data_IF_044210381161
#
_entry.id   IF_044210381161
#
_cell.length_a   1.000
_cell.length_b   1.000
_cell.length_c   1.000
_cell.angle_alpha   90.00
_cell.angle_beta   90.00
_cell.angle_gamma   90.00
#
_symmetry.space_group_name_H-M   'P 1'
#
loop_
_entity.id
_entity.type
_entity.pdbx_description
1 polymer ?
#
# COMPACT_ATOMS: atom_id res chain seq x y z
N UNK A 1 6.82 32.89 5.19
CA UNK A 1 7.45 31.82 6.52
C UNK A 1 6.76 32.19 7.15
N UNK A 2 6.29 30.48 7.44
CA UNK A 2 5.92 29.95 8.99
C UNK A 2 7.41 29.20 9.79
N UNK A 3 7.37 29.28 10.96
CA UNK A 3 8.59 29.15 11.77
C UNK A 3 7.53 27.58 12.48
N UNK A 4 8.59 26.44 12.24
CA UNK A 4 7.75 25.08 13.27
C UNK A 4 8.46 24.71 14.39
N UNK A 5 8.09 25.03 15.15
CA UNK A 5 9.04 25.01 16.71
C UNK A 5 8.65 23.24 16.60
N UNK A 6 10.39 22.42 16.51
CA UNK A 6 10.70 21.06 16.90
C UNK A 6 11.21 21.19 17.87
N UNK A 7 10.91 20.56 19.66
CA UNK A 7 11.64 20.53 20.49
C UNK A 7 12.47 21.87 21.10
N UNK A 8 11.81 23.02 20.94
CA UNK A 8 11.56 24.46 21.37
C UNK A 8 12.93 25.24 20.46
N UNK A 9 13.51 24.73 19.43
CA UNK A 9 14.11 25.24 18.27
C UNK A 9 13.11 25.64 17.38
N UNK A 10 12.84 26.90 16.73
CA UNK A 10 12.33 27.52 15.87
C UNK A 10 13.07 27.14 14.44
N UNK A 11 12.43 26.57 13.56
CA UNK A 11 12.97 26.28 12.51
C UNK A 11 11.81 27.51 10.88
N UNK A 12 12.76 27.77 10.14
CA UNK A 12 12.33 28.92 9.10
C UNK A 12 11.65 27.55 7.90
N UNK A 13 10.22 27.65 7.79
CA UNK A 13 10.04 26.56 6.75
C UNK A 13 9.77 27.04 5.48
N UNK A 14 10.05 27.23 4.09
CA UNK A 14 9.80 27.43 2.76
C UNK A 14 8.45 26.68 2.59
N UNK A 15 7.72 27.63 2.46
CA UNK A 15 6.10 27.23 2.05
C UNK A 15 6.27 27.26 0.84
N UNK A 16 6.77 25.90 0.44
CA UNK A 16 6.65 25.63 -1.32
C UNK A 16 5.72 24.65 -1.63
N UNK A 17 4.45 25.92 -2.03
CA UNK A 17 3.04 26.27 -2.59
C UNK A 17 1.92 25.04 -1.86
N UNK A 18 1.66 24.01 -3.36
CA UNK A 18 0.61 23.04 -2.92
C UNK A 18 1.74 21.90 -3.72
N UNK A 19 1.30 20.30 -2.76
CA UNK A 19 2.51 19.38 -2.98
C UNK A 19 1.95 18.72 -4.22
N UNK A 20 2.89 19.08 -5.22
CA UNK A 20 3.18 18.76 -6.12
C UNK A 20 3.60 17.12 -6.46
N UNK A 21 4.37 17.29 -5.94
CA UNK A 21 5.77 16.16 -6.19
C UNK A 21 6.50 16.09 -5.00
N UNK A 22 6.87 14.61 -4.44
CA UNK A 22 7.52 14.50 -3.24
C UNK A 22 8.23 12.82 -3.37
N UNK A 23 9.50 12.98 -3.20
CA UNK A 23 9.92 11.58 -3.48
C UNK A 23 9.45 10.75 -4.26
N UNK A 24 9.51 11.34 -5.79
CA UNK A 24 9.05 10.73 -7.16
C UNK A 24 7.59 9.86 -7.06
N UNK A 25 6.55 10.34 -5.90
CA UNK A 25 5.33 10.58 -5.63
C UNK A 25 4.99 11.91 -6.75
N UNK A 26 3.64 11.68 -6.87
CA UNK A 26 2.95 12.70 -7.61
C UNK A 26 1.61 12.70 -6.63
N UNK A 27 1.17 14.06 -6.36
CA UNK A 27 0.55 13.92 -5.18
C UNK A 27 -0.65 15.22 -5.52
N UNK A 28 -2.09 14.90 -5.98
CA UNK A 28 -2.99 15.44 -6.67
C UNK A 28 -4.09 16.16 -5.34
N UNK A 29 -3.61 17.34 -4.89
CA UNK A 29 -5.00 17.67 -4.17
C UNK A 29 -6.38 18.45 -4.55
N UNK A 30 -7.14 17.89 -3.99
CA UNK A 30 -8.44 18.45 -4.42
C UNK A 30 -9.26 18.73 -3.03
N UNK A 31 -10.07 19.57 -3.18
CA UNK A 31 -10.89 19.76 -2.20
C UNK A 31 -11.80 18.82 -2.31
N UNK A 32 -11.98 17.36 -2.50
CA UNK A 32 -12.78 16.38 -2.55
C UNK A 32 -11.82 15.39 -1.75
N UNK A 33 -10.82 15.44 -1.91
CA UNK A 33 -9.40 14.46 -1.30
C UNK A 33 -8.02 14.63 -2.05
N UNK A 34 -7.04 13.74 -1.40
CA UNK A 34 -5.65 14.09 -1.94
C UNK A 34 -5.34 12.26 -2.77
N UNK A 35 -4.79 12.38 -4.06
CA UNK A 35 -4.67 11.20 -4.89
C UNK A 35 -2.90 11.00 -5.06
N UNK A 36 -2.57 10.69 -4.54
CA UNK A 36 -1.32 9.91 -4.64
C UNK A 36 -1.14 8.68 -6.05
N UNK A 37 0.08 8.84 -6.92
CA UNK A 37 0.00 8.73 -8.03
C UNK A 37 1.97 7.98 -8.71
N UNK A 38 2.21 7.23 -9.37
CA UNK A 38 3.72 6.85 -9.28
C UNK A 38 3.78 6.50 -11.15
N UNK A 39 2.68 7.12 -11.57
CA UNK A 39 2.59 6.76 -13.21
C UNK A 39 3.77 6.67 -13.94
N UNK A 40 4.53 8.16 -13.51
CA UNK A 40 6.09 7.83 -14.38
C UNK A 40 7.54 7.25 -13.98
N UNK A 41 7.18 6.62 -12.88
CA UNK A 41 8.27 6.11 -12.17
C UNK A 41 7.60 4.84 -12.78
N UNK A 42 6.52 3.79 -13.01
CA UNK A 42 5.95 2.84 -13.66
C UNK A 42 6.44 2.92 -15.32
N UNK A 43 6.31 4.24 -15.67
CA UNK A 43 6.87 4.43 -17.12
C UNK A 43 8.51 3.99 -17.20
N UNK A 44 9.25 4.61 -16.44
CA UNK A 44 10.42 4.80 -16.45
C UNK A 44 11.06 3.02 -16.21
N UNK A 45 10.52 2.24 -14.98
CA UNK A 45 10.78 1.03 -14.73
C UNK A 45 10.42 0.38 -15.97
N UNK A 46 9.20 0.23 -16.72
CA UNK A 46 9.50 -0.84 -17.76
C UNK A 46 9.95 -0.39 -18.94
N UNK A 47 10.10 0.98 -19.22
CA UNK A 47 12.00 1.11 -20.03
C UNK A 47 12.85 0.32 -19.45
N UNK A 48 13.42 0.41 -18.25
CA UNK A 48 14.67 0.24 -17.64
C UNK A 48 14.65 -1.41 -18.02
N UNK A 49 13.60 -2.17 -17.82
CA UNK A 49 13.83 -3.43 -17.81
C UNK A 49 13.15 -4.15 -19.37
N UNK A 50 13.02 -2.99 -20.54
CA UNK A 50 12.19 -3.96 -21.57
C UNK A 50 11.51 -4.28 -21.44
N UNK A 51 10.18 -4.00 -21.10
CA UNK A 51 8.70 -3.99 -20.79
C UNK A 51 7.99 -3.28 -21.20
N UNK A 52 8.17 -2.82 -22.26
CA UNK A 52 7.31 -1.38 -22.83
C UNK A 52 6.25 -2.76 -24.21
N UNK A 53 7.06 -3.39 -24.95
CA UNK A 53 6.33 -3.79 -25.40
C UNK A 53 5.51 -5.30 -25.47
N UNK A 54 5.69 -5.52 -23.90
CA UNK A 54 4.73 -6.49 -23.48
C UNK A 54 3.47 -6.53 -23.61
N UNK A 55 3.31 -7.64 -23.59
CA UNK A 55 1.73 -7.42 -23.12
C UNK A 55 0.96 -7.23 -22.25
N UNK A 56 -0.44 -6.83 -21.84
CA UNK A 56 -0.72 -6.15 -20.86
C UNK A 56 -1.84 -7.45 -20.00
N UNK A 57 -1.57 -7.73 -18.94
CA UNK A 57 -2.49 -8.84 -17.85
C UNK A 57 -3.08 -8.17 -16.63
N UNK A 58 -4.08 -9.01 -16.83
CA UNK A 58 -4.96 -8.57 -15.13
C UNK A 58 -4.93 -8.70 -13.64
N UNK A 59 -3.86 -9.64 -13.88
CA UNK A 59 -3.62 -9.97 -12.36
C UNK A 59 -2.24 -9.74 -12.09
N UNK A 60 -1.48 -9.77 -10.95
CA UNK A 60 0.38 -9.54 -10.83
C UNK A 60 0.54 -10.88 -10.31
N UNK A 61 -0.17 -12.12 -10.25
CA UNK A 61 0.27 -13.46 -9.87
C UNK A 61 -1.06 -14.32 -10.30
N UNK A 62 -0.94 -15.66 -11.04
CA UNK A 62 -1.56 -16.54 -11.49
C UNK A 62 -2.37 -17.28 -9.94
N UNK A 63 -3.54 -17.31 -9.89
CA UNK A 63 -4.47 -18.15 -8.64
C UNK A 63 -3.66 -19.65 -8.55
N UNK A 64 -3.18 -19.86 -9.49
CA UNK A 64 -2.79 -21.33 -9.62
C UNK A 64 -1.13 -21.37 -9.02
N UNK A 65 -0.61 -20.37 -9.02
CA UNK A 65 0.95 -20.31 -9.28
C UNK A 65 1.62 -20.36 -7.66
N UNK A 66 1.90 -22.12 -7.68
CA UNK A 66 2.86 -22.29 -6.54
C UNK A 66 4.53 -22.11 -6.89
N UNK A 67 5.35 -21.30 -6.59
CA UNK A 67 6.67 -20.90 -6.97
C UNK A 67 7.38 -21.70 -6.17
N UNK A 68 8.36 -22.54 -6.12
CA UNK A 68 8.85 -23.01 -5.49
C UNK A 68 10.85 -22.79 -5.76
N UNK A 69 11.52 -23.99 -4.81
CA UNK A 69 12.90 -23.82 -5.35
C UNK A 69 13.15 -24.05 -7.09
N UNK A 70 12.45 -24.34 -7.48
CA UNK A 70 13.27 -24.65 -8.94
C UNK A 70 14.32 -25.34 -9.19
N UNK A 71 14.84 -26.16 -8.66
CA UNK A 71 16.05 -26.83 -8.63
C UNK A 71 17.31 -26.87 -9.57
N UNK A 72 15.74 -27.60 -10.57
CA UNK A 72 16.38 -27.81 -11.98
C UNK A 72 16.16 -26.56 -13.13
N UNK A 73 15.62 -25.34 -12.57
CA UNK A 73 15.68 -24.24 -13.44
C UNK A 73 16.80 -23.38 -14.11
N UNK A 74 17.02 -23.30 -14.87
CA UNK A 74 17.98 -22.04 -14.76
C UNK A 74 18.42 -21.06 -14.85
N UNK A 75 19.47 -20.82 -13.74
CA UNK A 75 20.03 -20.00 -13.33
C UNK A 75 19.76 -18.41 -14.22
N UNK A 76 19.12 -17.62 -13.36
CA UNK A 76 18.75 -16.12 -13.41
C UNK A 76 20.06 -15.17 -13.13
N UNK A 77 20.68 -14.00 -13.63
CA UNK A 77 21.51 -12.89 -13.26
C UNK A 77 20.52 -12.77 -12.07
N UNK A 78 21.29 -12.66 -10.83
CA UNK A 78 20.97 -12.34 -9.54
C UNK A 78 21.27 -10.79 -9.17
N UNK A 79 22.23 -9.95 -10.22
CA UNK A 79 22.00 -8.50 -9.68
C UNK A 79 20.55 -7.88 -10.53
N UNK A 80 20.38 -8.32 -11.76
CA UNK A 80 19.25 -8.19 -12.97
C UNK A 80 17.71 -8.30 -11.87
N UNK A 81 17.75 -9.38 -11.21
CA UNK A 81 16.66 -10.17 -10.17
C UNK A 81 16.41 -9.31 -9.05
N UNK A 82 17.51 -8.77 -8.70
CA UNK A 82 17.14 -7.71 -7.47
C UNK A 82 17.27 -6.29 -7.72
N UNK A 83 17.64 -6.10 -8.71
CA UNK A 83 17.01 -5.04 -9.57
C UNK A 83 16.02 -4.55 -9.70
N UNK A 84 15.40 -5.04 -10.32
CA UNK A 84 13.69 -5.27 -10.20
C UNK A 84 12.50 -5.58 -8.78
N UNK A 85 13.11 -6.54 -8.04
CA UNK A 85 12.75 -6.44 -6.77
C UNK A 85 13.10 -5.16 -6.26
N UNK A 86 13.95 -4.46 -6.31
CA UNK A 86 14.39 -3.05 -5.14
C UNK A 86 13.29 -2.34 -5.82
N UNK A 87 13.01 -2.31 -7.04
CA UNK A 87 12.21 -1.05 -7.54
C UNK A 87 10.63 -1.38 -7.66
N UNK A 88 10.16 -2.77 -7.66
CA UNK A 88 8.99 -3.49 -7.24
C UNK A 88 8.17 -3.17 -5.52
N UNK A 89 9.46 -2.81 -4.42
CA UNK A 89 9.47 -2.35 -3.33
C UNK A 89 8.78 -0.66 -3.22
N UNK A 90 9.81 0.06 -4.46
CA UNK A 90 10.06 1.26 -4.04
C UNK A 90 8.40 1.72 -4.44
N UNK A 91 7.66 0.66 -5.44
CA UNK A 91 6.21 1.22 -5.87
C UNK A 91 4.79 0.46 -4.44
N UNK A 92 5.34 -0.37 -3.90
CA UNK A 92 4.44 -0.79 -2.90
C UNK A 92 3.90 -0.02 -1.86
N UNK A 93 4.38 1.00 -2.13
CA UNK A 93 3.89 2.82 -1.22
C UNK A 93 2.62 3.29 -1.96
N UNK A 94 3.03 3.16 -3.35
CA UNK A 94 1.70 3.47 -3.77
C UNK A 94 0.47 2.53 -4.41
N UNK A 95 1.08 0.93 -4.58
CA UNK A 95 0.52 0.32 -4.97
C UNK A 95 0.30 -0.79 -4.16
N UNK A 96 -0.52 -1.04 -2.91
CA UNK A 96 -0.59 -2.14 -2.10
C UNK A 96 -1.02 -3.66 -2.38
N UNK A 97 -1.66 -3.31 -3.59
CA UNK A 97 -2.49 -4.38 -4.64
C UNK A 97 -0.85 -5.48 -5.15
N UNK A 98 0.06 -5.46 -5.59
CA UNK A 98 0.96 -5.77 -5.87
C UNK A 98 1.85 -6.32 -4.49
N UNK A 99 1.49 -6.02 -2.92
CA UNK A 99 2.63 -6.52 -2.24
C UNK A 99 2.81 -7.84 -2.15
N UNK A 100 1.72 -8.79 -2.02
CA UNK A 100 1.80 -10.26 -1.80
C UNK A 100 2.96 -11.00 -2.79
N UNK A 101 2.81 -10.23 -4.04
CA UNK A 101 3.17 -10.91 -5.21
C UNK A 101 4.77 -10.78 -5.31
N UNK A 102 5.06 -9.33 -5.18
CA UNK A 102 6.06 -8.66 -4.71
C UNK A 102 7.06 -9.76 -3.93
N UNK A 103 6.55 -9.73 -2.79
CA UNK A 103 7.29 -10.51 -1.11
C UNK A 103 7.08 -11.92 -1.70
N UNK A 104 6.64 -12.69 -2.55
CA UNK A 104 6.95 -14.05 -2.89
C UNK A 104 7.65 -14.06 -3.84
N UNK A 105 7.97 -13.00 -4.96
CA UNK A 105 9.01 -13.28 -5.69
C UNK A 105 10.37 -12.98 -4.95
N UNK A 106 10.18 -11.85 -4.14
CA UNK A 106 11.43 -11.54 -3.33
C UNK A 106 12.28 -12.45 -2.50
N UNK A 107 11.19 -13.89 -2.03
CA UNK A 107 11.78 -14.77 -1.12
C UNK A 107 13.34 -15.72 -1.90
N UNK A 108 13.22 -15.72 -3.20
CA UNK A 108 13.80 -16.12 -4.43
C UNK A 108 15.24 -15.17 -4.55
N UNK A 109 15.45 -14.25 -4.12
CA UNK A 109 16.61 -13.42 -4.39
C UNK A 109 18.45 -13.73 -4.35
N UNK A 110 18.64 -14.52 -3.74
CA UNK A 110 19.68 -15.35 -3.48
C UNK A 110 20.43 -15.86 -4.41
N UNK A 111 18.83 -16.88 -5.07
CA UNK A 111 19.38 -17.88 -6.50
C UNK A 111 17.92 -17.79 -7.23
N UNK A 112 17.58 -16.71 -8.06
CA UNK A 112 16.68 -16.63 -8.88
C UNK A 112 16.95 -17.91 -10.10
N UNK A 113 15.63 -18.61 -10.60
CA UNK A 113 15.35 -19.11 -11.73
C UNK A 113 14.66 -18.53 -12.69
N UNK A 114 14.72 -19.11 -13.94
CA UNK A 114 13.69 -18.40 -15.44
C UNK A 114 11.96 -18.38 -14.74
N UNK A 115 11.59 -19.53 -13.69
CA UNK A 115 10.27 -19.47 -13.62
C UNK A 115 9.67 -18.12 -12.40
N UNK A 116 11.17 -17.80 -11.64
CA UNK A 116 10.62 -16.68 -10.96
C UNK A 116 10.95 -15.11 -11.61
N UNK A 117 11.87 -15.43 -12.48
CA UNK A 117 11.79 -14.19 -13.48
C UNK A 117 10.74 -14.20 -14.25
N UNK A 118 10.03 -14.65 -14.90
CA UNK A 118 8.92 -15.44 -15.37
C UNK A 118 7.78 -14.52 -14.51
N UNK A 119 7.56 -14.67 -13.39
CA UNK A 119 6.58 -14.61 -11.96
C UNK A 119 6.68 -12.75 -12.27
N UNK A 120 7.94 -12.24 -11.95
CA UNK A 120 8.58 -10.75 -11.63
C UNK A 120 8.16 -10.35 -13.03
N UNK A 121 8.56 -11.08 -14.37
CA UNK A 121 8.13 -10.20 -15.73
C UNK A 121 6.38 -9.83 -15.41
N UNK A 122 5.56 -10.89 -14.98
CA UNK A 122 4.15 -10.86 -14.60
C UNK A 122 3.86 -10.03 -14.11
N UNK A 123 4.34 -9.19 -13.07
CA UNK A 123 4.14 -8.42 -12.06
C UNK A 123 4.36 -6.88 -12.90
N UNK A 124 5.38 -6.24 -13.71
CA UNK A 124 5.50 -5.57 -14.73
C UNK A 124 4.65 -5.59 -15.95
N UNK A 125 4.09 -6.74 -16.22
CA UNK A 125 2.76 -6.50 -17.34
C UNK A 125 1.80 -6.16 -16.62
N UNK A 126 1.05 -6.49 -15.49
CA UNK A 126 0.47 -5.89 -14.81
C UNK A 126 0.45 -4.67 -14.41
N UNK A 127 1.09 -4.24 -14.06
CA UNK A 127 1.85 -2.40 -13.65
C UNK A 127 1.93 -1.87 -15.28
N UNK A 128 1.85 -2.10 -16.13
CA UNK A 128 1.80 -1.94 -17.44
C UNK A 128 0.11 -1.22 -18.00
N UNK A 129 -0.72 -2.40 -17.37
CA UNK A 129 -1.98 -2.03 -17.70
C UNK A 129 -3.17 -1.11 -16.56
N UNK A 130 -2.06 -0.73 -15.21
CA UNK A 130 -3.13 -0.33 -14.35
C UNK A 130 -1.91 0.65 -13.94
N UNK A 131 -1.15 1.19 -14.78
CA UNK A 131 -0.57 2.34 -14.91
C UNK A 131 -1.44 4.16 -13.95
N UNK A 132 -2.64 3.85 -14.49
CA UNK A 132 -3.59 5.16 -14.19
C UNK A 132 -4.21 4.54 -12.73
N UNK A 133 -3.65 3.12 -12.05
CA UNK A 133 -4.53 3.70 -10.53
C UNK A 133 -3.63 4.31 -9.87
N UNK A 134 -4.07 4.94 -8.54
CA UNK A 134 -4.14 5.71 -7.64
C UNK A 134 -4.47 5.40 -6.17
N UNK A 135 -4.13 6.39 -5.41
CA UNK A 135 -4.58 5.77 -4.32
C UNK A 135 -4.76 7.27 -4.18
N UNK A 136 -6.45 7.22 -3.22
CA UNK A 136 -7.46 8.10 -3.23
C UNK A 136 -7.31 7.95 -1.94
N UNK A 137 -7.52 9.29 -1.20
CA UNK A 137 -8.49 9.74 0.25
C UNK A 137 -8.79 10.51 0.03
N UNK A 138 -10.09 10.11 0.27
CA UNK A 138 -11.33 11.30 0.66
C UNK A 138 -11.05 12.31 1.72
N UNK A 139 -11.19 13.55 1.36
CA UNK A 139 -11.64 15.08 2.17
C UNK A 139 -12.74 14.20 3.10
N UNK A 140 -12.13 14.25 4.49
CA UNK A 140 -12.75 13.90 5.41
C UNK A 140 -12.31 12.88 6.52
N UNK A 141 -11.27 11.93 6.12
CA UNK A 141 -10.58 11.32 7.24
C UNK A 141 -9.20 12.10 7.83
N UNK A 142 -9.18 13.17 7.08
CA UNK A 142 -7.68 13.73 7.95
C UNK A 142 -8.64 15.39 8.52
N UNK A 143 -9.95 15.52 8.21
CA UNK A 143 -10.52 16.83 8.70
C UNK A 143 -11.51 16.65 9.72
N UNK A 144 -11.94 15.71 9.66
CA UNK A 144 -13.35 15.35 10.69
C UNK A 144 -12.25 14.89 12.25
N UNK A 145 -12.41 15.77 13.54
CA UNK A 145 -11.80 15.30 14.70
C UNK A 145 -12.80 13.99 15.48
N UNK A 146 -13.04 13.09 14.10
CA UNK A 146 -14.01 11.88 14.47
C UNK A 146 -12.84 10.63 14.55
N UNK A 147 -12.22 10.36 16.07
CA UNK A 147 -11.95 9.20 16.25
C UNK A 147 -12.39 7.96 15.08
N UNK A 148 -11.60 7.19 15.01
CA UNK A 148 -12.10 5.53 14.23
C UNK A 148 -11.46 4.77 15.18
N UNK A 149 -12.98 4.16 15.39
CA UNK A 149 -13.22 3.00 16.29
C UNK A 149 -12.56 1.84 16.01
N UNK A 150 -12.14 0.69 16.13
CA UNK A 150 -11.86 -0.62 16.00
C UNK A 150 -12.22 -1.64 16.47
N UNK A 151 -12.55 -2.85 16.60
CA UNK A 151 -13.36 -4.06 17.51
C UNK A 151 -12.61 -5.36 16.50
N UNK A 152 -12.14 -6.43 17.19
CA UNK A 152 -12.34 -7.69 17.31
C UNK A 152 -12.55 -9.01 18.18
N UNK A 153 -13.34 -9.84 17.55
CA UNK A 153 -13.97 -10.88 18.18
C UNK A 153 -13.52 -11.94 18.45
N UNK A 154 -12.93 -12.89 19.50
CA UNK A 154 -12.23 -13.87 19.46
C UNK A 154 -12.99 -14.94 20.10
N UNK A 155 -13.20 -16.39 19.36
CA UNK A 155 -13.76 -17.49 20.14
C UNK A 155 -12.10 -18.60 20.31
N UNK A 156 -12.25 -18.40 21.94
CA UNK A 156 -10.81 -18.72 21.91
C UNK A 156 -9.66 -17.98 21.39
N UNK A 157 -8.46 -18.80 20.70
CA UNK A 157 -7.21 -18.38 19.49
C UNK A 157 -7.87 -17.65 18.35
N UNK A 158 -8.76 -17.87 18.07
CA UNK A 158 -9.64 -17.60 16.66
C UNK A 158 -10.37 -16.30 16.64
N UNK A 159 -9.84 -15.61 15.76
CA UNK A 159 -10.74 -14.73 15.31
C UNK A 159 -11.82 -14.63 14.32
N UNK A 160 -12.85 -14.14 15.24
CA UNK A 160 -14.48 -14.79 14.59
C UNK A 160 -14.75 -13.11 13.22
N UNK A 161 -14.64 -12.36 13.81
CA UNK A 161 -15.32 -10.97 13.28
C UNK A 161 -14.24 -9.73 14.17
N UNK A 162 -14.44 -8.92 12.75
CA UNK A 162 -13.53 -7.44 13.24
C UNK A 162 -14.26 -6.52 12.11
N UNK A 163 -14.34 -5.40 12.41
CA UNK A 163 -13.97 -4.24 11.86
C UNK A 163 -13.17 -2.92 12.11
N UNK A 164 -13.47 -2.10 11.49
CA UNK A 164 -12.49 -0.37 11.59
C UNK A 164 -13.78 0.57 11.03
N UNK A 165 -14.21 1.11 12.03
CA UNK A 165 -15.31 2.30 11.15
C UNK A 165 -15.07 3.59 11.90
N UNK A 166 -14.98 5.10 11.25
CA UNK A 166 -15.44 5.87 11.54
C UNK A 166 -16.15 6.49 12.82
N UNK A 167 -16.05 7.03 13.78
CA UNK A 167 -17.24 7.47 15.00
C UNK A 167 -18.62 8.39 13.90
N UNK A 168 -19.61 8.07 14.43
CA UNK A 168 -20.44 9.56 13.72
C UNK A 168 -20.00 10.44 14.72
N UNK A 169 -19.61 10.76 15.70
CA UNK A 169 -19.89 11.79 16.18
C UNK A 169 -18.61 12.21 17.07
N UNK A 170 -18.01 13.61 16.96
CA UNK A 170 -16.32 14.15 17.37
C UNK A 170 -16.53 13.76 19.15
N UNK A 171 -15.40 12.85 19.41
CA UNK A 171 -15.02 13.06 20.70
C UNK A 171 -14.62 14.19 21.29
N UNK A 172 -14.83 14.87 22.26
CA UNK A 172 -13.63 16.06 23.38
C UNK A 172 -12.86 15.44 24.15
N UNK A 173 -12.35 13.82 24.27
CA UNK A 173 -11.69 13.59 24.83
C UNK A 173 -11.15 12.28 24.51
N UNK A 174 -9.82 11.83 24.79
CA UNK A 174 -9.57 10.14 24.16
C UNK A 174 -10.42 9.16 25.22
N UNK A 175 -10.63 9.24 26.10
CA UNK A 175 -11.52 8.29 27.17
C UNK A 175 -13.02 8.33 26.46
N UNK A 176 -13.51 9.82 25.80
CA UNK A 176 -15.02 9.62 25.11
C UNK A 176 -14.83 8.33 24.40
N UNK A 177 -13.61 8.74 23.20
CA UNK A 177 -13.35 8.31 22.30
C UNK A 177 -13.19 6.19 22.61
N UNK A 178 -12.84 5.62 23.45
CA UNK A 178 -13.52 5.02 23.62
C UNK A 178 -14.16 4.20 24.69
N UNK A 179 -15.16 5.41 25.43
CA UNK A 179 -16.01 4.95 25.38
C UNK A 179 -17.57 4.74 24.74
N UNK A 180 -17.56 5.29 23.45
CA UNK A 180 -18.23 5.46 22.46
C UNK A 180 -17.77 4.10 21.28
N UNK A 181 -16.37 3.54 21.56
CA UNK A 181 -15.71 2.50 20.93
C UNK A 181 -16.37 1.07 21.50
N UNK A 182 -16.03 1.05 22.98
CA UNK A 182 -16.71 0.05 24.00
C UNK A 182 -17.98 0.06 23.98
N UNK A 183 -18.93 1.03 23.46
CA UNK A 183 -20.51 0.59 23.83
C UNK A 183 -20.75 0.24 22.34
N UNK A 184 -20.13 0.29 21.12
CA UNK A 184 -20.05 -0.07 20.36
C UNK A 184 -19.67 -1.80 19.95
N UNK A 185 -18.71 -2.09 20.80
CA UNK A 185 -18.56 -3.16 20.84
C UNK A 185 -19.72 -3.92 21.81
N UNK A 186 -20.00 -3.90 23.01
CA UNK A 186 -20.80 -4.15 23.47
C UNK A 186 -21.71 -4.54 23.05
N UNK A 187 -22.77 -3.37 21.84
CA UNK A 187 -23.91 -3.55 20.86
C UNK A 187 -23.52 -4.60 20.22
N UNK A 188 -22.48 -5.13 19.65
CA UNK A 188 -22.24 -6.00 18.40
C UNK A 188 -22.35 -7.49 19.08
N UNK A 189 -21.78 -7.24 20.56
CA UNK A 189 -21.40 -8.71 21.43
C UNK A 189 -23.11 -9.12 21.69
N UNK A 190 -23.67 -8.22 21.90
CA UNK A 190 -25.20 -8.56 22.31
C UNK A 190 -25.81 -8.74 20.86
N UNK A 191 -25.69 -8.44 20.08
CA UNK A 191 -26.51 -8.51 19.02
C UNK A 191 -25.86 -10.12 18.17
N UNK A 192 -24.56 -10.66 18.36
CA UNK A 192 -24.20 -12.09 17.96
C UNK A 192 -24.94 -13.30 19.07
N UNK A 193 -24.98 -12.55 19.85
CA UNK A 193 -25.39 -13.99 21.46
C UNK A 193 -27.01 -14.00 21.02
N UNK A 194 -27.70 -13.15 20.24
CA UNK A 194 -28.90 -13.44 19.94
C UNK A 194 -29.59 -13.92 19.05
#
# INVERSE_FOLDING_TARGET
MKEITIEGSKFEMSMIGELNFFLGLQVKQSPKGTSICQQKYIRELLKRFDMEASKVIDSPIATVTRLDMDKTGSPVNQTMYRGIIGSLFYLIASRPDIVFSVGLCARFQSNPKESHLKATKRILRYLKGTRDLVLYYPSGYLMDRKSTSGMAHFLGSCLIYWWTRKQNSVALSTVEAEYVATASCCAQLLWIKQ
#
